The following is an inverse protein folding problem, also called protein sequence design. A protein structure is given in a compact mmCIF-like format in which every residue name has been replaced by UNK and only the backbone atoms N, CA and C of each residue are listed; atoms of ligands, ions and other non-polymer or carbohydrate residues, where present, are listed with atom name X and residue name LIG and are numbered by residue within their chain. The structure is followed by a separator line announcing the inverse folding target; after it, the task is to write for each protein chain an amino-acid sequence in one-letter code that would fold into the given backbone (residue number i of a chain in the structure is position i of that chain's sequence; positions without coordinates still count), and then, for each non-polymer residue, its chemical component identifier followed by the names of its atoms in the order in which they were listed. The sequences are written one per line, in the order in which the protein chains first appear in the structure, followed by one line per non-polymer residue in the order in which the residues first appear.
data_IF_617260962702
#
_entry.id   IF_617260962702
#
_cell.length_a   1.000
_cell.length_b   1.000
_cell.length_c   1.000
_cell.angle_alpha   90.00
_cell.angle_beta   90.00
_cell.angle_gamma   90.00
#
_symmetry.space_group_name_H-M   'P 1'
#
loop_
_entity.id
_entity.type
_entity.pdbx_description
1 polymer ?
#
# COMPACT_ATOMS: atom_id res chain seq x y z
N UNK A 1 8.45 12.01 -23.46
CA UNK A 1 8.26 10.65 -23.16
C UNK A 1 7.52 10.40 -22.28
N UNK A 2 6.24 9.61 -22.38
CA UNK A 2 5.46 9.14 -21.59
C UNK A 2 5.88 7.51 -20.90
N UNK A 3 6.54 7.56 -20.29
CA UNK A 3 6.65 6.48 -19.32
C UNK A 3 5.51 5.73 -19.15
N UNK A 4 5.36 4.70 -19.74
CA UNK A 4 4.05 3.63 -19.33
C UNK A 4 4.41 2.76 -18.39
N UNK A 5 4.44 2.95 -17.12
CA UNK A 5 4.19 2.51 -15.74
C UNK A 5 3.95 0.63 -16.13
N UNK A 6 4.56 0.33 -15.69
CA UNK A 6 4.30 -1.88 -15.72
C UNK A 6 2.86 -2.22 -14.81
N UNK A 7 2.32 -2.80 -15.03
CA UNK A 7 1.55 -3.47 -14.37
C UNK A 7 2.14 -3.84 -12.88
N UNK A 8 3.06 -4.13 -12.84
CA UNK A 8 3.93 -4.24 -11.16
C UNK A 8 3.62 -2.66 -10.71
N UNK A 9 3.95 -1.70 -11.29
CA UNK A 9 4.33 -0.17 -10.98
C UNK A 9 2.56 0.55 -10.23
N UNK A 10 2.00 -0.26 -11.37
CA UNK A 10 0.24 0.63 -10.93
C UNK A 10 -0.17 -0.47 -10.17
N UNK A 11 0.09 -1.35 -10.04
CA UNK A 11 -0.98 -1.87 -8.78
C UNK A 11 -0.02 -1.46 -7.23
N UNK A 12 1.37 -1.81 -7.18
CA UNK A 12 1.87 -1.61 -5.79
C UNK A 12 2.03 -0.29 -5.55
N UNK A 13 1.60 0.78 -6.59
CA UNK A 13 1.35 2.16 -6.21
C UNK A 13 0.27 2.26 -5.65
N UNK A 14 -0.70 1.93 -6.06
CA UNK A 14 -2.24 1.80 -5.87
C UNK A 14 -2.70 1.41 -4.57
N UNK A 15 -1.84 0.37 -4.06
CA UNK A 15 -2.09 -0.21 -2.83
C UNK A 15 -0.97 0.44 -1.89
N UNK A 16 0.28 1.08 -2.09
CA UNK A 16 0.23 1.93 -1.48
C UNK A 16 -0.17 3.13 -0.63
N UNK A 17 -0.94 4.24 -2.23
CA UNK A 17 -2.11 5.25 -1.35
C UNK A 17 -2.82 4.66 -0.40
N UNK A 18 -3.61 2.97 -0.96
CA UNK A 18 -4.76 2.46 -0.17
C UNK A 18 -4.09 2.45 1.21
N UNK A 19 -2.87 2.10 1.46
CA UNK A 19 -2.07 1.97 2.57
C UNK A 19 -1.99 3.46 3.52
N UNK A 20 -1.63 4.36 2.88
CA UNK A 20 -1.65 5.72 3.28
C UNK A 20 -2.97 6.67 3.48
N UNK A 21 -4.01 5.82 3.22
CA UNK A 21 -5.65 6.06 3.19
C UNK A 21 -6.24 7.30 2.10
N UNK A 22 -5.24 7.35 0.80
CA UNK A 22 -5.60 8.06 -0.18
C UNK A 22 -7.01 7.62 -0.57
N UNK A 23 -7.79 8.67 -0.96
CA UNK A 23 -9.18 8.16 -1.88
C UNK A 23 -8.66 7.10 -3.33
N UNK A 24 -9.49 5.78 -3.36
CA UNK A 24 -9.47 5.14 -4.23
C UNK A 24 -9.97 5.91 -5.78
N UNK A 25 -9.27 5.69 -6.66
CA UNK A 25 -9.49 6.00 -8.14
C UNK A 25 -11.70 6.13 -8.79
N UNK A 26 -11.81 7.11 -8.68
CA UNK A 26 -13.41 6.98 -9.04
C UNK A 26 -13.74 5.93 -10.51
N UNK A 27 -14.47 5.02 -10.47
CA UNK A 27 -14.43 4.50 -12.00
C UNK A 27 -14.84 5.17 -12.96
N UNK A 28 -15.16 7.08 -13.12
CA UNK A 28 -14.84 7.39 -14.21
C UNK A 28 -13.62 8.10 -14.91
N UNK A 29 -12.33 7.73 -13.83
CA UNK A 29 -11.50 8.39 -13.88
C UNK A 29 -10.70 6.94 -15.30
N UNK A 30 -9.05 7.63 -15.59
CA UNK A 30 -8.20 7.04 -16.30
C UNK A 30 -7.87 6.02 -15.00
N UNK A 31 -7.40 6.83 -14.08
CA UNK A 31 -6.49 5.82 -13.38
C UNK A 31 -7.10 4.42 -13.07
N UNK A 32 -8.51 4.77 -12.61
CA UNK A 32 -9.37 3.07 -12.42
C UNK A 32 -9.33 2.60 -13.68
N UNK A 33 -9.41 2.73 -14.82
CA UNK A 33 -9.23 2.10 -15.95
C UNK A 33 -7.69 1.20 -16.03
N UNK A 34 -7.01 1.97 -15.78
CA UNK A 34 -5.44 1.37 -15.95
C UNK A 34 -5.29 0.70 -14.99
N UNK A 35 -5.45 1.09 -13.43
CA UNK A 35 -5.68 0.32 -12.47
C UNK A 35 -6.24 -1.56 -12.69
N UNK A 36 -7.47 -1.50 -13.39
CA UNK A 36 -8.45 -2.09 -13.58
C UNK A 36 -7.39 -3.48 -14.90
N UNK A 37 -7.11 -2.81 -16.02
CA UNK A 37 -6.37 -2.74 -16.62
C UNK A 37 -4.85 -3.69 -16.76
N UNK A 38 -4.33 -3.14 -15.42
CA UNK A 38 -3.00 -3.96 -15.06
C UNK A 38 -3.49 -4.69 -14.56
N UNK A 39 -4.16 -5.36 -13.01
CA UNK A 39 -4.86 -6.53 -12.71
C UNK A 39 -5.01 -7.48 -13.60
N UNK A 40 -5.87 -7.54 -14.69
CA UNK A 40 -6.63 -8.04 -15.45
C UNK A 40 -4.82 -8.56 -16.24
N UNK A 41 -4.21 -7.84 -16.39
CA UNK A 41 -3.04 -8.47 -17.11
C UNK A 41 -2.11 -9.28 -16.29
N UNK A 42 -2.29 -9.07 -14.61
CA UNK A 42 -1.57 -10.04 -13.85
C UNK A 42 -2.27 -11.02 -13.89
N UNK A 43 -3.46 -11.31 -13.99
CA UNK A 43 -4.54 -12.68 -13.94
C UNK A 43 -3.67 -14.20 -14.68
N UNK A 44 -3.06 -13.63 -15.58
CA UNK A 44 -2.31 -15.05 -16.35
C UNK A 44 -0.91 -14.88 -16.05
N UNK A 45 -0.14 -14.01 -15.31
CA UNK A 45 1.01 -14.08 -15.06
C UNK A 45 1.27 -14.68 -13.66
N UNK A 46 2.07 -15.72 -13.07
CA UNK A 46 1.91 -16.35 -11.88
C UNK A 46 2.93 -15.60 -11.01
N UNK A 47 4.05 -15.41 -11.98
CA UNK A 47 5.64 -14.82 -11.49
C UNK A 47 5.23 -12.81 -10.87
N UNK A 48 4.77 -12.95 -11.83
CA UNK A 48 4.26 -11.20 -11.42
C UNK A 48 3.30 -11.19 -9.89
N UNK A 49 2.22 -12.23 -10.22
CA UNK A 49 0.95 -12.33 -9.04
C UNK A 49 1.59 -12.37 -7.52
N UNK A 50 2.87 -13.03 -7.47
CA UNK A 50 3.38 -13.86 -6.24
C UNK A 50 4.73 -12.75 -5.76
N UNK A 51 5.03 -12.03 -7.29
CA UNK A 51 5.83 -10.73 -6.50
C UNK A 51 4.97 -9.78 -5.90
N UNK A 52 4.20 -9.18 -6.37
CA UNK A 52 2.71 -8.38 -6.05
C UNK A 52 2.25 -8.77 -4.71
N UNK A 53 2.01 -10.22 -4.37
CA UNK A 53 1.51 -10.39 -2.90
C UNK A 53 2.64 -10.25 -2.21
N UNK A 54 4.02 -10.52 -2.42
CA UNK A 54 4.67 -10.88 -1.38
C UNK A 54 5.20 -9.04 -1.16
N UNK A 55 4.73 -8.03 -1.66
CA UNK A 55 5.18 -6.61 -1.77
C UNK A 55 4.12 -6.24 -0.97
N UNK A 56 2.61 -6.07 -1.22
CA UNK A 56 1.63 -6.16 -0.28
C UNK A 56 1.77 -6.46 1.08
N UNK A 57 2.70 -7.91 1.05
CA UNK A 57 2.86 -8.36 2.76
C UNK A 57 3.85 -7.38 3.40
N UNK A 58 4.32 -7.03 2.84
CA UNK A 58 6.00 -6.66 3.42
C UNK A 58 5.60 -5.02 3.55
N UNK A 59 4.76 -4.38 2.68
CA UNK A 59 3.93 -2.84 3.66
C UNK A 59 3.04 -3.38 4.32
N UNK A 60 1.93 -3.81 4.42
CA UNK A 60 0.87 -4.19 5.06
C UNK A 60 2.05 -4.15 6.62
N UNK A 61 3.23 -5.30 6.71
CA UNK A 61 4.07 -5.78 8.18
C UNK A 61 4.72 -4.37 8.19
N UNK A 62 5.06 -3.54 7.41
CA UNK A 62 6.14 -2.13 7.83
C UNK A 62 4.67 -1.33 8.49
N UNK A 63 3.86 -1.34 8.04
CA UNK A 63 2.18 -0.34 8.34
C UNK A 63 2.14 -0.57 9.95
N UNK A 64 1.68 -2.12 9.92
CA UNK A 64 1.85 -2.87 11.24
C UNK A 64 2.97 -2.49 12.68
N UNK A 65 4.44 -2.59 11.67
CA UNK A 65 5.39 -2.16 12.74
C UNK A 65 5.33 -0.61 13.17
N UNK A 66 5.33 -0.06 12.20
CA UNK A 66 5.09 1.58 12.66
C UNK A 66 3.94 1.52 13.19
N UNK A 67 2.84 1.29 13.58
CA UNK A 67 1.72 1.79 14.27
C UNK A 67 1.79 0.86 15.86
N UNK A 68 2.80 -0.26 15.92
CA UNK A 68 3.50 -0.55 17.57
C UNK A 68 4.19 0.35 17.86
N UNK A 69 5.27 0.48 17.51
CA UNK A 69 6.38 1.86 17.61
C UNK A 69 5.41 3.03 17.77
N UNK A 70 4.12 3.63 17.52
CA UNK A 70 3.64 4.78 17.23
C UNK A 70 3.19 4.35 18.63
N UNK A 71 2.35 3.57 18.80
CA UNK A 71 1.80 3.11 20.63
C UNK A 71 2.69 3.24 21.25
N UNK A 72 3.81 2.35 21.07
CA UNK A 72 5.19 2.87 22.16
C UNK A 72 5.23 3.54 22.83
N UNK A 73 5.60 4.69 22.10
CA UNK A 73 6.03 6.05 21.85
C UNK A 73 4.81 7.02 22.82
N UNK A 74 3.62 6.60 22.79
CA UNK A 74 2.53 7.25 23.16
C UNK A 74 2.14 6.50 24.54
N UNK A 75 2.57 5.55 24.83
CA UNK A 75 2.94 4.36 26.28
C UNK A 75 3.97 5.30 27.32
N UNK A 76 5.08 5.73 26.81
CA UNK A 76 5.98 6.52 26.95
C UNK A 76 5.55 7.90 27.29
N UNK A 77 5.15 8.81 26.71
CA UNK A 77 4.84 9.96 26.92
C UNK A 77 3.90 10.26 27.91
N UNK A 78 2.74 9.00 28.00
CA UNK A 78 1.66 9.26 29.22
C UNK A 78 2.18 8.61 30.75
N UNK A 79 3.36 7.51 30.39
CA UNK A 79 3.70 7.00 31.91
C UNK A 79 4.66 8.13 32.71
N UNK A 80 5.58 9.19 31.42
CA UNK A 80 5.82 10.40 32.34
C UNK A 80 5.14 10.81 32.87
N UNK A 81 4.06 11.14 32.30
CA UNK A 81 3.03 12.24 32.97
C UNK A 81 2.55 11.82 34.68
N UNK A 82 2.44 10.73 35.01
CA UNK A 82 1.96 10.02 36.38
C UNK A 82 3.67 10.05 37.34
N UNK A 83 4.17 11.21 38.00
CA UNK A 83 5.01 11.19 39.09
C UNK A 83 4.29 11.52 40.15
N UNK A 84 4.27 10.60 41.45
CA UNK A 84 3.94 10.99 42.73
C UNK A 84 4.36 12.40 42.98
#
# INVERSE_FOLDING_TARGET
MNQQNTPFETITSALARALAGEPMPSFATVDFRELVSAVTAVSCDHFLHERIGREALSMLLGAALSSMRTERTLAVMRGNGEQP
#
